data_IF_687115622870
#
_entry.id   IF_687115622870
#
_cell.length_a   1.000
_cell.length_b   1.000
_cell.length_c   1.000
_cell.angle_alpha   90.00
_cell.angle_beta   90.00
_cell.angle_gamma   90.00
#
_symmetry.space_group_name_H-M   'P 1'
#
loop_
_entity.id
_entity.type
_entity.pdbx_description
1 polymer ?
#
# COMPACT_ATOMS: atom_id res chain seq x y z
N UNK A 1 -7.13 14.27 -20.67
CA UNK A 1 -7.78 14.62 -19.39
C UNK A 1 -7.57 16.18 -19.37
N UNK A 2 -6.19 16.73 -18.55
CA UNK A 2 -6.11 18.10 -18.61
C UNK A 2 -6.87 19.00 -19.27
N UNK A 3 -6.79 18.61 -20.84
CA UNK A 3 -6.98 19.77 -21.69
C UNK A 3 -8.54 19.75 -21.72
N UNK A 4 -9.11 18.81 -21.03
CA UNK A 4 -10.67 18.58 -21.39
C UNK A 4 -11.57 18.56 -20.27
N UNK A 5 -10.89 18.42 -18.65
CA UNK A 5 -12.08 18.40 -17.98
C UNK A 5 -12.15 19.55 -17.49
N UNK A 6 -13.94 19.40 -17.06
CA UNK A 6 -14.27 20.74 -16.74
C UNK A 6 -13.53 20.67 -14.98
N UNK A 7 -14.03 22.66 -14.67
CA UNK A 7 -13.75 22.39 -12.84
C UNK A 7 -14.19 21.79 -12.04
N UNK A 8 -13.70 21.06 -11.43
CA UNK A 8 -14.70 20.07 -10.22
C UNK A 8 -14.19 20.49 -8.75
N UNK A 9 -14.37 21.56 -8.23
CA UNK A 9 -14.35 21.89 -7.40
C UNK A 9 -15.13 21.59 -6.57
N UNK A 10 -14.94 21.09 -4.57
CA UNK A 10 -15.71 20.51 -3.55
C UNK A 10 -15.36 21.28 -2.97
N UNK A 11 -15.80 21.72 -1.55
CA UNK A 11 -15.32 22.64 -0.01
C UNK A 11 -15.54 21.19 1.04
N UNK A 12 -13.77 21.15 1.27
CA UNK A 12 -13.39 20.27 1.97
C UNK A 12 -13.67 20.84 3.70
N UNK A 13 -14.41 20.26 4.30
CA UNK A 13 -14.99 20.51 6.11
C UNK A 13 -14.71 19.99 7.06
N UNK A 14 -14.53 20.58 7.96
CA UNK A 14 -14.68 20.10 9.43
C UNK A 14 -15.41 20.51 10.38
N UNK A 15 -15.73 18.90 11.33
CA UNK A 15 -17.12 19.21 11.99
C UNK A 15 -16.21 20.05 13.16
N UNK A 16 -17.16 20.28 14.22
CA UNK A 16 -16.44 21.01 15.30
C UNK A 16 -17.47 20.76 16.23
N UNK A 17 -17.86 20.86 17.77
CA UNK A 17 -18.36 21.01 18.69
C UNK A 17 -18.69 22.50 19.23
N UNK A 18 -20.14 22.86 18.88
CA UNK A 18 -20.47 24.38 19.81
C UNK A 18 -21.24 25.02 20.41
N UNK A 19 -21.38 24.75 21.73
CA UNK A 19 -22.09 25.03 22.98
C UNK A 19 -23.34 25.94 22.71
N UNK A 20 -24.59 25.60 22.40
CA UNK A 20 -25.64 26.71 22.60
C UNK A 20 -26.37 26.83 24.00
N UNK A 21 -25.78 27.96 24.00
CA UNK A 21 -26.55 28.50 25.66
C UNK A 21 -28.19 28.70 25.54
N UNK A 22 -28.93 28.41 24.45
CA UNK A 22 -29.96 28.64 24.68
C UNK A 22 -30.41 27.19 24.74
N UNK A 23 -30.02 25.72 24.04
CA UNK A 23 -30.91 24.43 24.28
C UNK A 23 -30.03 23.88 25.54
N UNK A 24 -28.54 24.60 25.84
CA UNK A 24 -27.51 23.66 26.66
C UNK A 24 -27.33 22.43 25.86
N UNK A 25 -26.90 22.29 25.07
CA UNK A 25 -26.72 21.21 24.30
C UNK A 25 -25.57 21.48 23.86
N UNK A 26 -24.38 20.48 23.07
CA UNK A 26 -23.71 20.49 22.48
C UNK A 26 -24.19 19.73 21.08
N UNK A 27 -23.67 21.02 20.07
CA UNK A 27 -24.40 20.56 18.62
C UNK A 27 -22.95 20.62 17.64
N UNK A 28 -23.34 19.55 16.75
CA UNK A 28 -21.88 19.55 15.72
C UNK A 28 -22.19 20.63 14.67
N UNK A 29 -21.48 21.52 14.22
CA UNK A 29 -21.19 22.56 13.28
C UNK A 29 -19.80 22.11 12.19
N UNK A 30 -20.48 22.51 10.87
CA UNK A 30 -19.35 22.73 10.09
C UNK A 30 -19.45 23.87 9.77
N UNK A 31 -17.79 23.82 9.37
CA UNK A 31 -16.79 24.78 8.50
C UNK A 31 -16.15 24.43 7.58
N UNK A 32 -16.24 25.61 6.29
CA UNK A 32 -15.39 25.03 5.43
C UNK A 32 -14.22 25.42 5.23
N UNK A 33 -12.86 24.48 5.02
CA UNK A 33 -11.79 24.51 5.40
C UNK A 33 -10.85 25.06 4.22
N UNK A 34 -11.07 24.69 2.82
CA UNK A 34 -10.66 24.59 1.40
C UNK A 34 -11.59 24.54 0.55
N UNK A 35 -11.07 24.71 -0.68
CA UNK A 35 -11.73 23.84 -1.68
C UNK A 35 -10.94 22.95 -2.75
N UNK A 36 -11.29 22.18 -3.19
CA UNK A 36 -9.98 21.23 -3.65
C UNK A 36 -11.34 20.85 -5.36
N UNK A 37 -10.23 20.70 -6.21
CA UNK A 37 -10.24 20.41 -8.03
C UNK A 37 -10.52 18.61 -7.45
N UNK A 38 -11.02 18.10 -7.70
CA UNK A 38 -11.13 16.78 -7.53
C UNK A 38 -10.35 16.33 -8.77
N UNK A 39 -10.76 17.08 -10.31
CA UNK A 39 -9.94 16.53 -11.44
C UNK A 39 -8.33 17.18 -11.43
N UNK A 40 -7.98 17.69 -10.91
CA UNK A 40 -6.39 17.97 -9.93
C UNK A 40 -5.92 16.89 -9.43
N UNK A 41 -6.79 16.01 -8.54
CA UNK A 41 -6.73 14.73 -8.01
C UNK A 41 -6.32 13.71 -8.73
N UNK A 42 -6.82 13.73 -9.51
CA UNK A 42 -7.15 12.89 -10.56
C UNK A 42 -5.81 12.51 -11.63
N UNK A 43 -5.46 13.87 -11.78
CA UNK A 43 -4.34 14.30 -12.71
C UNK A 43 -3.02 14.13 -11.91
N UNK A 44 -3.11 14.36 -10.53
CA UNK A 44 -1.52 14.11 -9.77
C UNK A 44 -1.66 12.35 -9.74
N UNK A 45 -2.54 11.65 -9.46
CA UNK A 45 -2.05 9.96 -9.49
C UNK A 45 -1.96 9.17 -10.83
N UNK A 46 -2.25 9.90 -11.88
CA UNK A 46 -1.78 9.35 -12.84
C UNK A 46 -0.51 10.07 -13.56
N UNK A 47 -0.22 11.26 -13.13
CA UNK A 47 1.26 11.91 -13.21
C UNK A 47 2.31 11.41 -12.25
N UNK A 48 1.79 10.75 -11.41
CA UNK A 48 2.66 10.02 -10.29
C UNK A 48 2.84 8.47 -11.14
N UNK A 49 2.02 7.76 -11.48
CA UNK A 49 2.04 6.80 -12.09
C UNK A 49 2.66 6.34 -13.21
N UNK A 50 2.71 7.58 -14.04
CA UNK A 50 3.20 7.68 -15.40
C UNK A 50 4.52 7.86 -15.21
N UNK A 51 5.14 8.82 -14.44
CA UNK A 51 6.52 9.60 -13.80
C UNK A 51 7.44 8.44 -13.56
N UNK A 52 6.75 7.24 -13.00
CA UNK A 52 7.06 6.28 -12.16
C UNK A 52 7.62 5.55 -13.34
N UNK A 53 6.86 4.83 -14.09
CA UNK A 53 6.51 4.22 -15.65
C UNK A 53 8.05 4.63 -16.35
N UNK A 54 8.12 6.41 -16.33
CA UNK A 54 8.71 6.61 -17.26
C UNK A 54 10.50 6.49 -16.39
N UNK A 55 10.55 6.53 -15.02
CA UNK A 55 11.41 6.26 -14.15
C UNK A 55 12.40 4.98 -14.62
N UNK A 56 11.33 4.25 -15.03
CA UNK A 56 11.28 2.51 -14.98
C UNK A 56 11.99 2.29 -16.07
N UNK A 57 11.17 2.85 -17.42
CA UNK A 57 11.65 2.33 -18.22
C UNK A 57 13.22 3.38 -18.69
N UNK A 58 13.51 4.12 -18.33
CA UNK A 58 14.54 5.01 -18.67
C UNK A 58 15.74 4.46 -17.52
N UNK A 59 15.59 2.90 -17.24
CA UNK A 59 16.55 2.38 -16.35
C UNK A 59 18.09 2.49 -16.46
N UNK A 60 18.56 2.80 -17.42
CA UNK A 60 19.78 3.17 -17.77
C UNK A 60 20.37 4.42 -17.55
N UNK A 61 19.34 5.48 -17.00
CA UNK A 61 19.88 6.94 -16.59
C UNK A 61 19.41 6.88 -15.24
N UNK A 62 18.63 6.01 -14.45
CA UNK A 62 17.87 6.92 -13.53
C UNK A 62 17.81 6.02 -12.12
N UNK A 63 17.67 4.47 -12.78
CA UNK A 63 17.89 3.30 -11.72
C UNK A 63 18.73 2.38 -11.90
N UNK A 64 19.90 2.06 -10.85
CA UNK A 64 21.03 1.23 -10.81
C UNK A 64 20.34 -0.18 -11.45
N UNK A 65 21.55 -0.69 -11.91
CA UNK A 65 21.10 -2.22 -12.56
C UNK A 65 20.96 -2.86 -11.60
N UNK A 66 21.65 -2.78 -10.30
CA UNK A 66 21.76 -3.50 -9.45
C UNK A 66 20.38 -3.74 -8.45
N UNK A 67 19.76 -2.52 -8.46
CA UNK A 67 18.02 -2.66 -8.18
C UNK A 67 16.97 -3.49 -9.05
N UNK A 68 17.37 -3.71 -10.27
CA UNK A 68 16.67 -4.37 -11.66
C UNK A 68 16.91 -5.77 -10.91
N UNK A 69 18.02 -6.06 -10.92
CA UNK A 69 18.67 -7.67 -10.60
C UNK A 69 18.24 -7.63 -9.01
N UNK A 70 18.15 -7.19 -8.25
CA UNK A 70 17.56 -7.61 -7.05
C UNK A 70 16.07 -7.62 -7.25
N UNK A 71 15.17 -7.06 -8.14
CA UNK A 71 13.91 -6.96 -7.80
C UNK A 71 13.65 -8.45 -8.45
N UNK A 72 14.43 -8.59 -9.79
CA UNK A 72 14.62 -10.28 -10.55
C UNK A 72 14.59 -11.16 -9.65
N UNK A 73 15.84 -10.81 -9.18
CA UNK A 73 16.45 -12.10 -8.30
C UNK A 73 15.51 -12.67 -7.09
N UNK A 74 14.72 -11.63 -6.48
CA UNK A 74 14.20 -11.75 -4.80
C UNK A 74 12.73 -11.49 -5.30
N UNK A 75 12.06 -10.99 -5.90
CA UNK A 75 10.46 -10.59 -6.63
C UNK A 75 10.03 -9.34 -5.71
N UNK A 76 11.22 -8.57 -5.33
CA UNK A 76 10.67 -7.34 -4.18
C UNK A 76 10.58 -6.34 -5.65
N UNK A 77 9.60 -5.60 -5.81
CA UNK A 77 9.45 -5.08 -6.82
C UNK A 77 9.30 -3.55 -5.71
N UNK A 78 10.49 -2.68 -5.46
CA UNK A 78 10.08 -1.62 -4.77
C UNK A 78 9.59 -0.42 -6.06
N UNK A 79 10.25 -0.48 -6.86
CA UNK A 79 9.27 0.88 -7.93
C UNK A 79 7.92 0.70 -8.09
N UNK A 80 6.77 -0.62 -7.84
CA UNK A 80 5.57 -0.53 -7.57
C UNK A 80 5.16 -0.09 -6.14
N UNK A 81 5.81 -0.63 -5.25
CA UNK A 81 5.35 -0.01 -4.16
C UNK A 81 5.18 1.05 -3.82
N UNK A 82 6.60 2.00 -4.31
CA UNK A 82 6.54 4.02 -4.19
C UNK A 82 5.83 4.38 -5.14
N UNK A 83 4.84 3.31 -6.20
CA UNK A 83 4.02 4.18 -7.39
C UNK A 83 2.30 4.00 -5.89
N UNK A 84 2.44 2.85 -5.63
CA UNK A 84 0.63 2.57 -5.16
C UNK A 84 0.63 3.09 -3.64
N UNK A 85 1.49 3.18 -2.87
CA UNK A 85 1.72 3.91 -1.83
C UNK A 85 1.65 5.45 -1.98
N UNK A 86 2.15 5.77 -3.30
CA UNK A 86 1.51 7.54 -3.33
C UNK A 86 0.26 7.38 -4.03
N UNK A 87 -0.33 6.98 -4.95
CA UNK A 87 -1.56 6.95 -6.08
C UNK A 87 -2.68 6.55 -5.81
N UNK A 88 -2.35 5.51 -4.64
CA UNK A 88 -3.89 4.57 -4.00
C UNK A 88 -4.48 4.95 -3.11
N UNK A 89 -3.68 5.62 -2.27
CA UNK A 89 -4.37 6.90 -1.48
C UNK A 89 -4.81 7.95 -1.60
N UNK A 90 -4.52 8.75 -2.53
CA UNK A 90 -5.39 9.61 -3.29
C UNK A 90 -6.37 9.20 -4.14
N UNK A 91 -6.34 8.61 -4.67
CA UNK A 91 -7.42 7.53 -5.25
C UNK A 91 -8.68 7.17 -4.39
N UNK A 92 -8.52 6.40 -3.34
CA UNK A 92 -9.19 6.44 -2.34
C UNK A 92 -10.42 7.81 -1.76
N UNK A 93 -8.73 8.71 -1.57
CA UNK A 93 -9.76 10.31 -0.79
C UNK A 93 -10.82 10.61 -2.19
N UNK A 94 -10.69 10.57 -3.56
CA UNK A 94 -11.27 11.09 -4.78
C UNK A 94 -12.38 10.39 -4.51
N UNK A 95 -12.27 8.55 -4.28
CA UNK A 95 -13.95 7.48 -4.02
C UNK A 95 -14.08 8.34 -2.68
N UNK A 96 -13.92 8.69 -1.98
CA UNK A 96 -14.62 9.02 -0.95
C UNK A 96 -15.54 10.43 -0.87
N UNK A 97 -14.58 11.77 -1.51
CA UNK A 97 -15.51 12.68 -2.38
C UNK A 97 -16.37 12.84 -2.74
N UNK A 98 -16.49 11.92 -4.07
CA UNK A 98 -17.69 11.03 -4.85
C UNK A 98 -18.68 10.30 -3.72
N UNK A 99 -18.59 10.37 -2.61
CA UNK A 99 -19.16 9.34 -1.93
C UNK A 99 -19.95 10.39 -0.78
N UNK A 100 -19.74 11.81 -0.82
CA UNK A 100 -20.04 12.67 -0.36
C UNK A 100 -19.56 13.00 1.11
N UNK A 101 -18.26 12.31 1.18
CA UNK A 101 -17.50 12.38 2.66
C UNK A 101 -16.10 14.04 2.52
N UNK A 102 -16.52 14.83 2.88
CA UNK A 102 -15.77 16.26 2.86
C UNK A 102 -15.24 16.35 4.19
N UNK A 103 -15.30 15.59 5.01
CA UNK A 103 -14.52 15.74 6.56
C UNK A 103 -12.94 15.95 6.19
N UNK A 104 -12.35 16.38 6.40
CA UNK A 104 -10.65 16.17 6.42
C UNK A 104 -10.24 15.41 7.35
N UNK A 105 -10.94 14.73 8.53
CA UNK A 105 -10.32 14.40 9.16
C UNK A 105 -10.70 12.89 8.72
N UNK A 106 -11.92 12.71 8.23
CA UNK A 106 -12.23 11.64 7.76
C UNK A 106 -11.57 11.17 6.34
N UNK A 107 -11.21 12.02 5.70
CA UNK A 107 -10.32 11.92 4.20
C UNK A 107 -8.89 11.58 4.73
N UNK A 108 -8.59 11.93 5.52
CA UNK A 108 -7.37 11.91 6.16
C UNK A 108 -7.12 10.38 6.54
N UNK A 109 -8.19 9.76 7.35
CA UNK A 109 -8.25 8.49 7.89
C UNK A 109 -7.99 7.60 6.69
N UNK A 110 -9.06 7.92 5.45
CA UNK A 110 -9.08 7.22 4.11
C UNK A 110 -7.68 7.42 3.16
N UNK A 111 -7.07 8.06 3.39
CA UNK A 111 -5.35 8.18 3.35
C UNK A 111 -5.00 7.01 3.58
N UNK A 112 -4.73 7.49 5.01
CA UNK A 112 -3.94 6.66 6.30
C UNK A 112 -4.04 5.30 6.07
N UNK A 113 -5.30 4.99 6.06
CA UNK A 113 -5.70 3.27 6.04
C UNK A 113 -5.61 2.70 4.87
N UNK A 114 -5.31 3.36 3.96
CA UNK A 114 -4.79 2.95 1.99
C UNK A 114 -3.13 2.72 2.55
N UNK A 115 -2.38 3.75 2.67
CA UNK A 115 -1.32 3.88 2.73
C UNK A 115 -0.79 2.62 3.87
N UNK A 116 -1.24 2.48 4.97
CA UNK A 116 -1.13 1.34 5.92
C UNK A 116 -1.32 -0.13 5.19
N UNK A 117 -2.13 -0.27 4.66
CA UNK A 117 -2.28 -1.33 3.61
C UNK A 117 -1.27 -1.59 2.62
N UNK A 118 -0.43 -0.78 1.92
CA UNK A 118 0.32 -0.37 0.98
C UNK A 118 1.75 -0.68 1.58
N UNK A 119 1.98 -0.28 2.97
CA UNK A 119 2.99 -0.38 3.72
C UNK A 119 3.04 -1.70 4.39
N UNK A 120 2.05 -2.09 4.48
CA UNK A 120 2.02 -3.83 5.05
C UNK A 120 2.32 -4.64 3.85
N UNK A 121 1.69 -4.15 2.47
CA UNK A 121 2.23 -5.04 1.42
C UNK A 121 3.45 -5.20 1.10
N UNK A 122 4.05 -3.69 1.32
CA UNK A 122 5.56 -4.20 0.93
C UNK A 122 6.43 -4.46 2.30
N UNK A 123 5.76 -5.11 3.43
CA UNK A 123 6.45 -5.57 4.39
C UNK A 123 6.46 -6.90 4.29
N UNK A 124 5.20 -7.59 3.78
CA UNK A 124 5.19 -8.57 3.13
C UNK A 124 6.06 -9.24 1.89
N UNK A 125 6.44 -8.27 1.04
CA UNK A 125 7.43 -8.94 -0.14
C UNK A 125 9.15 -8.84 0.61
N UNK A 126 9.33 -8.02 1.81
CA UNK A 126 10.46 -8.09 2.27
C UNK A 126 10.71 -9.66 3.12
N UNK A 127 9.64 -9.58 3.81
CA UNK A 127 9.80 -11.22 4.52
C UNK A 127 9.64 -12.48 3.40
N UNK A 128 8.78 -12.57 2.11
CA UNK A 128 8.67 -13.39 1.00
C UNK A 128 11.11 -13.54 0.49
N UNK A 129 10.85 -12.16 0.32
CA UNK A 129 12.49 -12.20 -0.17
C UNK A 129 13.99 -13.27 0.77
N UNK A 130 13.34 -12.87 2.02
CA UNK A 130 13.71 -13.82 3.41
C UNK A 130 13.81 -15.23 2.88
N UNK A 131 12.08 -14.85 2.83
CA UNK A 131 12.02 -16.82 2.60
C UNK A 131 12.50 -17.48 1.23
N UNK A 132 13.05 -16.44 0.10
CA UNK A 132 13.57 -17.09 -0.92
C UNK A 132 15.45 -17.54 -1.12
N UNK A 133 16.01 -16.41 -0.06
CA UNK A 133 17.25 -16.52 -0.01
C UNK A 133 17.30 -17.77 1.16
N UNK A 134 16.76 -17.52 1.82
CA UNK A 134 17.00 -19.24 3.10
C UNK A 134 16.85 -20.50 1.85
N UNK A 135 15.98 -20.45 0.68
CA UNK A 135 15.48 -21.74 0.27
C UNK A 135 16.67 -21.91 -1.10
N UNK A 136 17.66 -21.05 -1.71
CA UNK A 136 18.48 -20.93 -2.24
C UNK A 136 19.72 -21.30 -1.52
N UNK A 137 19.95 -20.64 -0.34
CA UNK A 137 21.11 -21.31 0.64
C UNK A 137 20.93 -23.12 0.81
N UNK A 138 19.81 -23.91 1.06
CA UNK A 138 19.54 -24.75 1.27
C UNK A 138 20.09 -25.78 0.10
N UNK A 139 19.73 -25.17 -1.47
CA UNK A 139 19.78 -25.94 -2.45
C UNK A 139 21.43 -25.77 -2.44
N UNK A 140 22.16 -24.75 -2.78
CA UNK A 140 23.68 -24.70 -3.02
C UNK A 140 24.31 -25.84 -1.37
N UNK A 141 23.77 -25.90 -0.63
CA UNK A 141 24.20 -26.70 0.79
C UNK A 141 24.23 -28.24 -0.08
N UNK A 142 22.96 -28.73 -0.87
CA UNK A 142 22.62 -29.56 -1.32
C UNK A 142 23.93 -30.40 -2.32
N UNK A 143 24.03 -29.13 -3.48
CA UNK A 143 24.97 -29.39 -4.50
C UNK A 143 26.25 -29.27 -4.37
N UNK A 144 26.65 -28.70 -3.22
CA UNK A 144 28.55 -28.46 -2.98
C UNK A 144 29.01 -29.26 -1.65
N UNK A 145 29.58 -30.15 -2.20
CA UNK A 145 30.93 -30.47 -1.19
C UNK A 145 31.80 -29.69 -0.64
N UNK A 146 32.12 -28.51 -1.16
CA UNK A 146 32.64 -27.38 -0.74
C UNK A 146 32.46 -26.19 -0.79
N UNK A 147 32.01 -25.60 0.55
CA UNK A 147 31.47 -24.34 0.81
C UNK A 147 33.00 -23.16 0.44
N UNK A 148 32.57 -22.39 0.13
CA UNK A 148 32.73 -20.96 -0.49
C UNK A 148 32.33 -20.16 -0.01
N UNK A 149 32.60 -19.54 1.35
CA UNK A 149 31.90 -18.13 1.58
C UNK A 149 32.41 -17.63 1.15
N UNK A 150 31.02 -16.53 0.12
CA UNK A 150 31.38 -15.80 -0.39
C UNK A 150 30.62 -14.66 0.58
N UNK A 151 31.17 -13.95 1.36
CA UNK A 151 31.62 -12.65 2.46
C UNK A 151 30.75 -11.39 0.78
N UNK A 152 29.67 -11.46 0.80
CA UNK A 152 29.36 -9.85 -0.05
C UNK A 152 28.48 -9.20 1.23
N UNK A 153 29.53 -7.88 1.35
CA UNK A 153 28.57 -6.84 2.73
C UNK A 153 27.32 -6.85 2.32
N UNK A 154 26.34 -7.17 3.28
CA UNK A 154 24.99 -6.41 3.23
C UNK A 154 24.31 -5.56 3.68
N UNK A 155 25.56 -4.34 4.01
CA UNK A 155 25.29 -3.31 4.84
C UNK A 155 24.47 -2.14 4.46
N UNK A 156 24.48 -2.06 2.90
CA UNK A 156 24.00 -0.78 2.38
C UNK A 156 22.41 -0.58 1.85
N UNK A 157 22.39 -1.62 1.66
CA UNK A 157 20.92 -1.63 0.98
C UNK A 157 19.01 -1.38 1.65
N UNK A 158 19.36 -2.12 3.09
CA UNK A 158 18.61 -2.40 3.71
C UNK A 158 17.88 -1.25 4.76
N UNK A 159 18.53 -0.32 5.13
CA UNK A 159 18.56 0.52 5.92
C UNK A 159 17.31 1.97 5.96
N UNK A 160 17.92 1.75 4.30
CA UNK A 160 16.77 3.18 3.80
C UNK A 160 15.54 2.78 3.30
N UNK A 161 15.22 1.95 3.96
CA UNK A 161 13.65 1.77 3.06
C UNK A 161 13.21 1.28 4.90
N UNK A 162 13.69 1.10 5.96
CA UNK A 162 13.26 1.00 7.66
C UNK A 162 12.91 2.59 7.37
N UNK A 163 13.80 3.36 7.08
CA UNK A 163 13.86 4.81 7.85
C UNK A 163 12.58 5.93 7.04
N UNK A 164 11.83 4.93 5.79
CA UNK A 164 10.51 5.85 5.05
C UNK A 164 9.29 5.56 5.48
N UNK A 165 8.87 3.92 6.01
CA UNK A 165 7.84 3.93 6.76
C UNK A 165 7.82 4.35 7.50
N UNK A 166 8.50 4.91 8.62
CA UNK A 166 8.43 5.09 10.10
C UNK A 166 8.23 6.82 9.56
N UNK A 167 8.46 7.34 8.95
CA UNK A 167 8.52 8.88 9.76
C UNK A 167 6.84 9.40 8.89
N UNK A 168 5.87 8.68 8.13
CA UNK A 168 4.71 9.69 7.90
C UNK A 168 3.47 9.06 7.71
N UNK A 169 3.73 8.13 8.97
CA UNK A 169 2.51 6.87 9.24
C UNK A 169 1.76 8.06 10.52
N UNK A 170 1.71 9.31 10.70
CA UNK A 170 0.98 10.33 11.68
C UNK A 170 0.84 11.43 11.29
N UNK A 171 -0.86 12.21 11.18
CA UNK A 171 -0.81 13.94 11.28
C UNK A 171 -0.58 14.14 12.54
N UNK A 172 -0.39 15.10 12.68
CA UNK A 172 0.64 16.21 13.93
C UNK A 172 -0.51 16.42 14.97
N UNK A 173 -1.63 16.47 14.73
CA UNK A 173 -2.78 16.49 16.15
C UNK A 173 -3.18 14.83 17.11
N UNK A 174 -2.44 13.99 17.01
CA UNK A 174 -2.60 13.19 17.82
C UNK A 174 -1.16 13.08 18.64
N UNK A 175 -1.27 13.82 19.51
CA UNK A 175 -0.33 14.04 20.67
C UNK A 175 -0.34 12.82 21.98
N UNK A 176 -0.06 11.53 21.18
CA UNK A 176 0.71 10.50 22.04
C UNK A 176 1.50 10.39 22.26
N UNK A 177 2.06 11.51 23.56
CA UNK A 177 2.99 11.03 24.32
C UNK A 177 4.23 9.82 24.58
N UNK A 178 5.05 9.89 23.07
CA UNK A 178 5.81 9.12 23.49
C UNK A 178 7.20 9.46 23.88
N UNK A 179 7.32 9.57 25.38
CA UNK A 179 8.42 9.91 25.76
C UNK A 179 9.48 9.47 25.28
N UNK A 180 10.36 10.14 24.98
CA UNK A 180 11.67 10.21 24.73
C UNK A 180 12.68 9.63 26.22
N UNK A 181 12.36 8.44 26.30
CA UNK A 181 13.33 7.93 26.96
C UNK A 181 13.81 6.94 26.67
N UNK A 182 14.95 6.11 26.16
CA UNK A 182 15.65 5.32 25.99
C UNK A 182 15.60 3.55 26.30
N UNK A 183 14.64 3.52 26.17
CA UNK A 183 13.86 1.97 26.22
C UNK A 183 13.16 1.73 24.28
N UNK A 184 13.67 1.18 23.69
CA UNK A 184 13.08 0.51 22.75
C UNK A 184 12.17 -0.28 22.48
N UNK A 185 11.36 0.15 21.39
CA UNK A 185 9.79 -0.89 21.44
C UNK A 185 9.94 -1.94 21.51
N UNK A 186 9.48 -3.08 22.14
CA UNK A 186 9.36 -4.46 21.91
C UNK A 186 9.54 -5.13 20.76
N UNK A 187 8.66 -4.28 19.71
CA UNK A 187 8.65 -4.95 17.99
C UNK A 187 10.27 -4.87 17.23
N UNK A 188 10.96 -3.55 17.49
CA UNK A 188 12.13 -3.82 17.33
C UNK A 188 13.53 -4.71 17.94
N UNK A 189 13.16 -4.93 18.88
CA UNK A 189 13.80 -5.93 19.67
C UNK A 189 13.25 -7.26 18.95
N UNK A 190 12.19 -7.64 18.72
CA UNK A 190 12.23 -8.55 18.10
C UNK A 190 12.69 -9.35 16.78
N UNK A 191 12.70 -8.26 15.52
CA UNK A 191 13.63 -8.28 14.20
C UNK A 191 15.23 -8.00 14.67
N UNK A 192 15.38 -7.53 15.46
CA UNK A 192 17.06 -7.75 15.96
C UNK A 192 17.70 -8.38 16.56
N UNK A 193 16.73 -9.22 17.85
CA UNK A 193 17.14 -10.12 18.68
C UNK A 193 17.07 -11.05 18.00
N UNK A 194 16.32 -11.21 16.66
CA UNK A 194 15.95 -12.35 15.63
C UNK A 194 17.40 -12.20 15.57
N UNK A 195 17.85 -11.54 14.39
CA UNK A 195 19.13 -11.05 13.51
C UNK A 195 20.89 -11.49 14.49
N UNK A 196 20.22 -10.70 15.64
CA UNK A 196 21.59 -10.63 16.71
C UNK A 196 21.60 -12.01 17.59
N UNK A 197 20.65 -12.69 17.77
CA UNK A 197 20.58 -14.06 18.56
C UNK A 197 20.67 -15.14 17.60
N UNK A 198 20.73 -14.77 16.52
CA UNK A 198 20.85 -15.72 15.60
C UNK A 198 22.51 -16.13 14.95
N UNK A 199 22.86 -14.48 14.67
CA UNK A 199 24.28 -14.49 14.60
C UNK A 199 25.54 -15.58 15.84
N UNK A 200 24.72 -15.16 17.01
CA UNK A 200 25.68 -16.17 17.76
C UNK A 200 25.14 -17.79 17.84
N UNK A 201 24.20 -18.29 17.04
CA UNK A 201 23.65 -19.79 16.88
C UNK A 201 24.66 -20.53 15.75
N UNK A 202 24.58 -19.12 14.74
CA UNK A 202 25.27 -19.74 13.86
C UNK A 202 26.85 -20.14 14.02
N UNK A 203 27.54 -19.59 15.09
CA UNK A 203 29.06 -19.80 15.23
C UNK A 203 28.78 -20.86 15.95
N UNK A 204 28.27 -21.21 16.76
CA UNK A 204 28.46 -22.63 17.74
C UNK A 204 27.79 -23.96 16.55
N UNK A 205 27.00 -24.02 15.72
CA UNK A 205 26.20 -25.15 15.25
C UNK A 205 27.50 -25.37 13.96
N UNK A 206 28.00 -24.42 13.72
CA UNK A 206 29.56 -24.62 12.32
C UNK A 206 30.59 -25.87 12.90
N UNK A 207 30.28 -26.37 14.25
CA UNK A 207 31.23 -27.24 15.09
C UNK A 207 30.36 -28.48 14.96
N UNK A 208 29.25 -28.78 14.39
CA UNK A 208 28.45 -30.22 14.45
C UNK A 208 27.29 -30.16 13.78
N UNK A 209 28.25 -30.62 12.61
CA UNK A 209 27.42 -31.71 11.41
C UNK A 209 26.58 -30.53 10.35
N UNK A 210 26.54 -31.08 9.31
CA UNK A 210 25.89 -30.41 8.04
C UNK A 210 24.59 -30.64 8.16
N UNK A 211 24.09 -31.24 8.94
CA UNK A 211 22.57 -32.12 9.48
C UNK A 211 21.72 -30.64 10.23
N UNK A 212 22.73 -29.64 11.64
CA UNK A 212 21.95 -28.76 11.89
C UNK A 212 21.81 -27.42 11.23
N UNK A 213 22.65 -27.02 10.21
CA UNK A 213 22.71 -26.27 9.25
C UNK A 213 21.18 -26.26 8.11
N UNK A 214 20.69 -27.68 8.07
CA UNK A 214 19.69 -27.36 7.37
C UNK A 214 18.60 -27.26 7.93
N UNK A 215 18.52 -28.01 9.21
CA UNK A 215 17.12 -27.60 10.38
C UNK A 215 16.74 -26.65 10.41
N UNK A 216 17.95 -25.66 10.30
CA UNK A 216 18.10 -24.23 10.84
C UNK A 216 17.43 -23.49 9.65
N UNK A 217 17.70 -23.86 8.24
CA UNK A 217 17.31 -22.77 7.00
C UNK A 217 15.93 -23.37 6.97
N UNK A 218 15.77 -24.85 7.33
CA UNK A 218 14.13 -24.84 7.38
C UNK A 218 13.04 -23.93 8.07
N UNK A 219 13.45 -24.10 9.52
CA UNK A 219 12.96 -23.21 10.19
C UNK A 219 12.66 -21.89 9.78
N UNK A 220 13.77 -21.30 9.54
CA UNK A 220 13.73 -19.73 9.40
C UNK A 220 12.77 -19.68 7.82
N UNK A 221 13.11 -20.20 6.76
CA UNK A 221 12.11 -20.38 5.80
C UNK A 221 10.99 -20.41 6.41
N UNK A 222 10.03 -21.42 6.97
CA UNK A 222 8.53 -21.66 7.35
C UNK A 222 8.46 -20.29 8.54
N UNK A 223 8.96 -19.79 9.37
CA UNK A 223 8.91 -18.48 10.48
C UNK A 223 9.03 -17.33 9.40
N UNK A 224 9.19 -17.12 8.03
CA UNK A 224 9.42 -16.02 7.02
C UNK A 224 8.18 -15.70 6.48
N UNK A 225 7.63 -17.20 5.33
CA UNK A 225 6.40 -17.37 5.02
C UNK A 225 5.48 -17.61 5.87
N UNK A 226 5.30 -17.53 7.20
CA UNK A 226 4.68 -17.67 8.20
C UNK A 226 3.82 -16.08 7.87
N UNK A 227 5.20 -15.81 8.57
CA UNK A 227 4.81 -13.84 8.62
C UNK A 227 4.67 -13.14 7.82
N UNK A 228 5.19 -13.48 6.16
CA UNK A 228 4.14 -12.65 5.32
C UNK A 228 2.91 -12.80 5.17
N UNK A 229 2.23 -14.44 5.26
CA UNK A 229 0.89 -14.16 5.31
C UNK A 229 -0.10 -13.46 6.33
N UNK A 230 0.42 -13.30 7.72
CA UNK A 230 0.15 -12.62 8.79
C UNK A 230 -0.03 -11.32 8.15
N UNK A 231 1.34 -10.55 8.24
CA UNK A 231 1.60 -9.43 7.55
C UNK A 231 0.45 -9.05 6.43
N UNK A 232 0.19 -9.73 5.48
CA UNK A 232 -0.80 -9.88 4.48
C UNK A 232 -1.79 -9.67 4.75
N UNK A 233 -2.47 -10.36 5.86
CA UNK A 233 -3.90 -10.38 6.24
C UNK A 233 -3.76 -9.30 7.15
N UNK A 234 -2.96 -8.91 7.96
CA UNK A 234 -3.21 -7.83 8.67
C UNK A 234 -3.20 -6.66 7.64
N UNK A 235 -3.03 -6.28 6.30
CA UNK A 235 -3.12 -5.32 5.52
C UNK A 235 -3.97 -5.13 4.94
N UNK A 236 -5.30 -6.15 5.13
CA UNK A 236 -6.36 -6.60 4.74
C UNK A 236 -7.42 -5.57 5.19
N UNK A 237 -7.06 -5.19 6.81
CA UNK A 237 -8.14 -4.67 8.19
C UNK A 237 -7.79 -3.44 7.80
N UNK A 238 -6.93 -2.37 7.23
CA UNK A 238 -7.25 -1.23 7.29
C UNK A 238 -7.82 -0.64 5.95
N UNK A 239 -7.84 -1.69 4.58
CA UNK A 239 -8.32 -1.41 3.59
C UNK A 239 -9.29 -2.05 3.31
N UNK A 240 -10.20 -2.81 4.22
CA UNK A 240 -11.96 -3.30 4.42
C UNK A 240 -12.39 -2.53 5.52
N UNK A 241 -11.52 -1.91 6.11
CA UNK A 241 -12.10 -0.27 7.28
C UNK A 241 -12.39 0.64 5.87
N UNK A 242 -11.81 1.25 5.05
CA UNK A 242 -11.61 2.42 4.28
C UNK A 242 -12.67 2.15 3.19
N UNK A 243 -12.98 0.87 2.99
CA UNK A 243 -14.37 0.40 2.21
C UNK A 243 -15.37 0.84 2.65
N UNK A 244 -15.27 -0.06 3.83
CA UNK A 244 -16.54 0.25 5.19
C UNK A 244 -17.23 1.60 5.28
N UNK A 245 -16.40 2.58 5.95
CA UNK A 245 -16.52 3.80 5.58
C UNK A 245 -17.19 4.86 4.27
N UNK A 246 -16.33 3.91 3.76
CA UNK A 246 -17.25 4.43 2.10
C UNK A 246 -18.65 4.45 1.77
N UNK A 247 -18.75 2.72 2.31
CA UNK A 247 -20.01 2.01 1.49
C UNK A 247 -20.54 2.58 3.09
N UNK A 248 -20.65 2.92 4.17
CA UNK A 248 -21.39 2.89 4.92
C UNK A 248 -22.04 4.94 4.74
N UNK A 249 -21.32 5.57 4.64
CA UNK A 249 -21.78 7.31 3.54
C UNK A 249 -22.82 6.35 2.60
N UNK A 250 -22.32 5.98 1.35
CA UNK A 250 -23.06 5.30 0.34
C UNK A 250 -24.19 4.86 1.12
N UNK A 251 -24.74 4.10 1.28
CA UNK A 251 -25.66 3.67 1.91
C UNK A 251 -26.54 4.62 3.00
N UNK A 252 -25.70 5.41 3.77
CA UNK A 252 -26.73 6.35 4.06
C UNK A 252 -27.22 7.61 3.79
N UNK A 253 -26.38 7.63 2.39
CA UNK A 253 -26.80 8.80 1.45
C UNK A 253 -28.20 7.88 0.46
N UNK A 254 -28.51 6.66 0.18
CA UNK A 254 -29.88 5.96 -0.52
C UNK A 254 -30.87 5.97 0.86
N UNK A 255 -30.51 5.49 1.67
CA UNK A 255 -31.32 5.70 3.07
C UNK A 255 -31.76 7.18 3.49
N UNK A 256 -31.44 8.40 3.28
CA UNK A 256 -31.57 9.88 3.53
C UNK A 256 -31.91 10.87 2.77
N UNK A 257 -31.38 10.63 1.77
CA UNK A 257 -31.91 11.45 0.32
C UNK A 257 -33.07 11.41 -0.08
N UNK A 258 -33.78 12.42 -0.82
CA UNK A 258 -35.33 12.51 -1.56
C UNK A 258 -34.65 11.95 -2.61
N UNK A 259 -33.20 12.61 -3.55
CA UNK A 259 -32.58 11.91 -5.04
C UNK A 259 -31.76 11.14 -4.73
N UNK A 260 -32.09 9.97 -5.89
CA UNK A 260 -30.55 8.95 -5.83
C UNK A 260 -29.18 9.52 -6.32
N UNK A 261 -28.62 9.21 -5.62
CA UNK A 261 -26.69 9.48 -6.13
C UNK A 261 -26.49 9.30 -7.40
N UNK A 262 -25.97 10.32 -8.13
CA UNK A 262 -25.95 9.77 -9.40
C UNK A 262 -25.32 8.57 -9.99
N UNK A 263 -25.59 7.97 -11.12
CA UNK A 263 -25.02 6.87 -11.86
C UNK A 263 -23.67 6.09 -11.98
N UNK A 264 -22.93 7.30 -12.24
CA UNK A 264 -21.18 7.31 -12.23
C UNK A 264 -20.93 7.07 -10.82
N UNK A 265 -21.19 7.13 -9.39
CA UNK A 265 -21.28 7.15 -8.23
C UNK A 265 -20.98 5.42 -8.22
N UNK A 266 -22.48 4.86 -8.35
CA UNK A 266 -22.43 3.88 -8.43
C UNK A 266 -21.45 2.87 -9.22
N UNK A 267 -20.94 3.07 -10.56
CA UNK A 267 -20.10 2.74 -10.88
C UNK A 267 -18.97 2.81 -10.70
N UNK A 268 -18.27 3.48 -10.06
CA UNK A 268 -17.15 3.95 -9.39
C UNK A 268 -16.88 2.76 -7.93
N UNK A 269 -18.03 3.12 -7.46
CA UNK A 269 -17.83 1.87 -6.24
C UNK A 269 -17.57 0.37 -6.55
N UNK A 270 -18.76 -0.06 -7.83
CA UNK A 270 -18.46 -1.49 -7.95
C UNK A 270 -17.07 -1.49 -8.49
N UNK A 271 -17.08 -1.14 -9.35
CA UNK A 271 -15.95 -1.09 -10.46
C UNK A 271 -14.50 -1.28 -9.46
N UNK A 272 -14.03 -0.25 -8.39
CA UNK A 272 -12.83 -0.33 -7.62
C UNK A 272 -13.32 -0.93 -6.40
N UNK A 273 -14.20 -1.23 -6.12
CA UNK A 273 -14.48 -2.24 -4.99
C UNK A 273 -13.99 -3.94 -5.53
N UNK A 274 -14.62 -3.98 -7.24
CA UNK A 274 -14.16 -5.31 -7.27
C UNK A 274 -12.84 -5.13 -7.45
N UNK A 275 -11.92 -4.19 -7.92
CA UNK A 275 -10.81 -4.23 -8.56
C UNK A 275 -9.59 -4.39 -6.99
N UNK A 276 -9.82 -3.48 -6.23
CA UNK A 276 -9.26 -3.27 -5.12
C UNK A 276 -9.42 -4.48 -3.95
N UNK A 277 -10.37 -5.34 -3.73
CA UNK A 277 -10.85 -6.58 -3.22
C UNK A 277 -10.70 -7.63 -3.91
N UNK A 278 -10.47 -7.61 -4.99
CA UNK A 278 -10.38 -9.06 -6.08
C UNK A 278 -8.96 -9.04 -6.56
N UNK A 279 -8.80 -8.75 -7.86
CA UNK A 279 -7.39 -9.01 -8.24
C UNK A 279 -6.19 -8.34 -7.35
N UNK A 280 -6.11 -7.07 -7.19
CA UNK A 280 -4.84 -6.49 -6.13
C UNK A 280 -4.61 -8.14 -4.93
N UNK A 281 -5.39 -8.24 -3.93
CA UNK A 281 -4.65 -8.85 -2.56
C UNK A 281 -5.42 -10.36 -3.68
N UNK A 282 -5.48 -10.76 -4.23
CA UNK A 282 -5.61 -12.66 -4.99
C UNK A 282 -3.69 -12.29 -5.40
N UNK A 283 -3.38 -11.15 -6.40
CA UNK A 283 -2.46 -11.86 -7.12
C UNK A 283 -1.76 -11.73 -5.59
N UNK A 284 -1.21 -10.93 -5.34
CA UNK A 284 -0.16 -10.59 -4.26
C UNK A 284 0.02 -11.75 -3.13
N UNK A 285 -1.40 -12.58 -2.77
CA UNK A 285 -1.82 -13.81 -2.43
C UNK A 285 -0.93 -14.73 -2.64
N UNK A 286 -0.83 -14.77 -3.87
CA UNK A 286 -0.78 -16.00 -5.05
C UNK A 286 0.75 -15.96 -4.79
N UNK A 287 1.35 -14.56 -4.92
CA UNK A 287 3.09 -14.31 -5.37
C UNK A 287 3.84 -15.21 -3.92
N UNK A 288 3.32 -14.48 -2.57
CA UNK A 288 3.38 -15.16 -1.60
C UNK A 288 3.43 -16.06 -1.35
N UNK A 289 2.45 -17.08 -1.92
CA UNK A 289 1.85 -18.76 -1.72
C UNK A 289 2.80 -19.06 -2.76
N UNK A 290 3.13 -19.04 -4.12
CA UNK A 290 4.22 -19.99 -5.04
C UNK A 290 5.60 -19.75 -4.32
N UNK A 291 5.92 -18.29 -4.15
CA UNK A 291 7.16 -18.13 -2.84
C UNK A 291 7.83 -18.93 -2.02
N UNK A 292 6.76 -19.29 -1.19
CA UNK A 292 7.06 -20.54 -0.38
C UNK A 292 6.83 -21.62 -0.67
N UNK A 293 6.05 -21.92 -1.75
CA UNK A 293 5.87 -23.40 -2.48
C UNK A 293 7.56 -23.88 -3.23
N UNK A 294 8.47 -23.05 -3.23
CA UNK A 294 9.58 -23.12 -3.83
C UNK A 294 9.72 -23.49 -5.26
N UNK A 295 8.58 -22.85 -5.87
CA UNK A 295 8.23 -23.10 -7.65
C UNK A 295 8.48 -21.40 -8.11
N UNK A 296 9.07 -20.72 -7.61
CA UNK A 296 8.94 -19.36 -8.10
C UNK A 296 10.32 -19.59 -9.25
N UNK A 297 9.65 -19.63 -10.13
CA UNK A 297 10.67 -19.65 -11.88
C UNK A 297 10.53 -18.13 -12.39
N UNK A 298 11.48 -17.50 -12.66
CA UNK A 298 11.73 -15.81 -13.71
C UNK A 298 10.34 -15.65 -14.30
N UNK A 299 9.63 -16.68 -14.58
CA UNK A 299 8.11 -16.79 -15.49
C UNK A 299 7.18 -15.86 -14.61
N UNK A 300 7.30 -16.77 -13.74
CA UNK A 300 6.40 -16.88 -12.70
C UNK A 300 6.32 -15.46 -11.84
N UNK A 301 7.49 -14.88 -11.27
CA UNK A 301 7.97 -13.28 -10.67
C UNK A 301 7.57 -12.54 -11.68
N UNK A 302 7.98 -12.45 -12.60
CA UNK A 302 7.29 -11.37 -14.41
C UNK A 302 5.91 -11.90 -14.55
N UNK A 303 4.98 -12.92 -14.43
CA UNK A 303 3.55 -12.67 -14.49
C UNK A 303 3.13 -11.88 -13.40
N UNK A 304 3.61 -12.00 -12.11
CA UNK A 304 2.69 -11.19 -11.07
C UNK A 304 3.02 -9.80 -11.82
N UNK A 305 4.34 -9.31 -11.12
CA UNK A 305 4.34 -7.89 -11.70
C UNK A 305 3.85 -7.55 -12.67
N UNK A 306 4.04 -8.06 -13.85
CA UNK A 306 2.89 -7.84 -15.27
C UNK A 306 1.76 -7.45 -14.79
N UNK A 307 0.95 -8.35 -14.10
CA UNK A 307 -0.45 -8.93 -13.79
C UNK A 307 -0.80 -7.34 -12.69
N UNK A 308 0.10 -7.27 -11.86
CA UNK A 308 0.04 -5.53 -11.43
C UNK A 308 0.16 -4.46 -11.99
N UNK A 309 1.02 -4.34 -12.62
CA UNK A 309 1.06 -2.83 -13.64
C UNK A 309 -0.14 -2.60 -14.82
N UNK A 310 -0.28 -4.13 -14.95
CA UNK A 310 -1.77 -3.99 -16.19
C UNK A 310 -3.04 -3.67 -14.77
N UNK A 311 -3.38 -4.39 -14.02
CA UNK A 311 -4.46 -3.96 -13.06
C UNK A 311 -4.47 -2.24 -11.97
N UNK A 312 -3.05 -2.04 -12.05
CA UNK A 312 -2.52 -0.30 -11.92
C UNK A 312 -3.03 0.01 -12.86
N UNK A 313 -3.11 -0.31 -13.86
CA UNK A 313 -3.07 0.89 -15.16
C UNK A 313 -4.77 0.86 -15.36
N UNK A 314 -5.55 -0.17 -15.37
CA UNK A 314 -6.54 -0.57 -15.49
C UNK A 314 -7.35 0.06 -14.38
N UNK A 315 -7.16 0.00 -13.23
CA UNK A 315 -7.79 0.84 -12.06
C UNK A 315 -7.83 1.98 -12.18
N UNK A 316 -5.75 2.68 -12.37
CA UNK A 316 -6.73 4.53 -12.43
C UNK A 316 -6.93 4.68 -13.96
N UNK A 317 -7.14 4.45 -14.75
CA UNK A 317 -8.16 4.75 -15.92
C UNK A 317 -9.11 4.65 -16.17
N UNK A 318 -9.84 3.78 -15.20
CA UNK A 318 -11.35 3.76 -14.81
C UNK A 318 -11.81 4.46 -14.27
N UNK A 319 -11.23 4.94 -12.87
CA UNK A 319 -11.58 5.67 -11.99
C UNK A 319 -10.98 7.11 -12.65
N UNK A 320 -10.31 7.76 -13.54
CA UNK A 320 -10.33 8.76 -13.98
C UNK A 320 -11.25 9.24 -15.27
N UNK A 321 -11.49 7.80 -15.94
CA UNK A 321 -12.17 8.34 -16.88
C UNK A 321 -14.14 8.23 -16.37
N UNK A 322 -14.55 7.64 -15.27
CA UNK A 322 -15.69 7.66 -14.40
C UNK A 322 -15.85 9.20 -13.62
N UNK A 323 -14.64 9.60 -13.25
CA UNK A 323 -14.99 10.84 -12.81
C UNK A 323 -14.87 11.93 -13.87
N UNK A 324 -14.19 11.83 -14.36
CA UNK A 324 -14.24 13.32 -15.72
C UNK A 324 -15.35 12.73 -16.45
N UNK A 325 -16.51 11.49 -17.01
CA UNK A 325 -17.43 11.70 -17.58
C UNK A 325 -18.68 12.25 -16.30
N UNK A 326 -18.64 12.07 -15.32
CA UNK A 326 -19.32 12.06 -13.97
C UNK A 326 -19.71 13.60 -13.95
N UNK A 327 -18.47 14.61 -13.75
CA UNK A 327 -18.17 15.50 -13.92
C UNK A 327 -19.11 16.34 -14.83
N UNK A 328 -18.37 15.91 -15.98
CA UNK A 328 -18.71 16.39 -17.20
C UNK A 328 -20.56 16.79 -17.15
N UNK A 329 -21.12 15.25 -16.99
CA UNK A 329 -22.64 15.11 -17.06
C UNK A 329 -23.51 16.01 -15.86
N UNK A 330 -22.72 16.12 -15.14
CA UNK A 330 -23.49 17.41 -14.30
C UNK A 330 -23.33 18.86 -14.74
N UNK A 331 -22.03 19.35 -15.52
CA UNK A 331 -21.62 20.71 -16.43
C UNK A 331 -22.92 20.63 -17.25
N UNK A 332 -23.02 19.53 -18.27
CA UNK A 332 -23.89 19.78 -19.34
C UNK A 332 -25.21 20.07 -18.73
N UNK A 333 -25.95 19.73 -17.34
CA UNK A 333 -26.88 19.29 -16.81
C UNK A 333 -27.34 20.99 -16.25
N UNK A 334 -26.36 21.49 -15.96
CA UNK A 334 -26.32 22.89 -15.48
C UNK A 334 -26.36 23.94 -16.47
N UNK A 335 -25.56 24.10 -17.41
CA UNK A 335 -26.10 24.40 -18.83
C UNK A 335 -26.93 24.63 -19.87
N UNK A 336 -27.81 23.64 -19.74
CA UNK A 336 -29.41 23.20 -20.09
C UNK A 336 -30.23 24.23 -19.36
N UNK A 337 -29.90 24.33 -18.18
CA UNK A 337 -30.96 25.17 -17.21
C UNK A 337 -30.90 26.47 -17.31
N UNK A 338 -29.51 27.01 -17.44
CA UNK A 338 -29.36 28.42 -17.63
C UNK A 338 -29.69 29.20 -19.40
#
# INVERSE_FOLDING_TARGET
>A
MVCLSPVGEVSVTQAYTHYSDEGRVLEAKHTVLFDVDVVSLVHIFLLTSASQHLVYALQYTFVPKSLVAHANEFGVFWVRWSDYVLTAPVMMVVVGIMNAIFDVVVLATLFGCIFATLGLGVLSDVLVATCIVSTQSNQTSRDNKALRVVHENPHDSVWLTYLLVCVWSVPPNILVIYFVTSRVPLYVITSTAIVTGYMCVVLRLSDNGCGTVRAFWSLQKEAACATAKVTFALACLPCVYAWAVVFGNFAATLYKSEENPPEFVYAINIVLLLLFLGPFPYIHYASIEEACRRISDESSKLYYETSHAMFGFVSKSALAWLVYWGIRRIQDDVDVVN
#
